data_IF_437761588072
#
_entry.id   IF_437761588072
#
_cell.length_a   1.000
_cell.length_b   1.000
_cell.length_c   1.000
_cell.angle_alpha   90.00
_cell.angle_beta   90.00
_cell.angle_gamma   90.00
#
_symmetry.space_group_name_H-M   'P 1'
#
loop_
_entity.id
_entity.type
_entity.pdbx_description
1 polymer ?
#
# COMPACT_ATOMS: atom_id res chain seq x y z
N UNK A 1 34.41 -5.09 16.74
CA UNK A 1 33.63 -4.05 17.43
C UNK A 1 32.46 -3.59 16.21
N UNK A 2 31.18 -3.27 16.97
CA UNK A 2 30.37 -3.05 16.19
C UNK A 2 30.40 -1.49 15.70
N UNK A 3 30.85 -0.88 14.32
CA UNK A 3 31.02 0.57 13.75
C UNK A 3 29.83 0.75 13.86
N UNK A 4 29.22 2.07 14.49
CA UNK A 4 28.65 2.53 14.69
C UNK A 4 28.31 3.97 14.18
N UNK A 5 27.28 3.91 13.40
CA UNK A 5 27.20 5.46 12.30
C UNK A 5 25.87 6.02 13.75
N UNK A 6 26.66 7.93 14.45
CA UNK A 6 25.98 8.14 14.54
C UNK A 6 24.28 9.39 14.13
N UNK A 7 24.31 9.63 13.00
CA UNK A 7 23.37 9.74 12.66
C UNK A 7 23.39 10.27 10.85
N UNK A 8 21.96 10.40 10.14
CA UNK A 8 22.27 10.99 9.14
C UNK A 8 21.29 12.24 8.68
N UNK A 9 21.50 13.49 8.08
CA UNK A 9 20.92 14.36 7.62
C UNK A 9 20.86 14.58 6.44
N UNK A 10 19.85 15.24 5.62
CA UNK A 10 19.59 15.45 4.06
C UNK A 10 20.85 16.87 4.35
N UNK A 11 21.89 17.03 3.45
CA UNK A 11 22.42 18.47 3.31
C UNK A 11 21.89 19.39 2.34
N UNK A 12 21.56 18.72 0.89
CA UNK A 12 20.95 19.65 0.02
C UNK A 12 20.35 18.65 -1.42
N UNK A 13 19.82 19.26 -1.68
CA UNK A 13 18.43 18.16 -2.61
C UNK A 13 18.92 19.41 -4.17
N UNK A 14 18.96 18.95 -5.24
CA UNK A 14 18.89 19.61 -6.71
C UNK A 14 18.24 18.92 -7.62
N UNK A 15 17.51 19.59 -8.52
CA UNK A 15 16.44 18.71 -9.71
C UNK A 15 17.03 19.40 -10.99
N UNK A 16 17.36 18.93 -11.89
CA UNK A 16 17.84 19.18 -13.39
C UNK A 16 16.77 18.69 -14.39
N UNK A 17 16.60 19.38 -15.42
CA UNK A 17 15.58 18.34 -16.67
C UNK A 17 16.36 19.03 -18.21
N UNK A 18 17.04 18.14 -19.04
CA UNK A 18 17.45 18.54 -20.16
C UNK A 18 16.56 18.83 -21.17
N UNK A 19 16.68 19.18 -21.93
CA UNK A 19 15.78 19.64 -23.47
C UNK A 19 15.27 18.23 -23.96
N UNK A 20 15.74 17.11 -23.91
CA UNK A 20 15.15 15.76 -23.89
C UNK A 20 14.18 15.30 -23.00
N UNK A 21 13.92 15.94 -21.44
CA UNK A 21 12.85 15.73 -21.17
C UNK A 21 13.63 14.79 -19.81
N UNK A 22 14.44 14.05 -19.67
CA UNK A 22 15.70 13.40 -18.93
C UNK A 22 15.67 14.28 -17.77
N UNK A 23 15.52 13.90 -16.41
CA UNK A 23 15.49 14.68 -15.24
C UNK A 23 16.89 14.02 -14.33
N UNK A 24 17.59 14.93 -13.83
CA UNK A 24 18.67 14.71 -13.48
C UNK A 24 18.14 15.02 -12.02
N UNK A 25 18.55 13.79 -10.76
CA UNK A 25 18.55 14.57 -8.91
C UNK A 25 19.43 14.23 -8.52
N UNK A 26 19.96 14.97 -7.62
CA UNK A 26 20.90 14.65 -6.84
C UNK A 26 20.99 15.45 -5.54
N UNK A 27 21.48 14.61 -4.10
CA UNK A 27 21.51 14.73 -2.89
C UNK A 27 22.52 14.15 -1.99
N UNK A 28 22.64 15.58 -1.21
CA UNK A 28 24.14 14.75 -0.82
C UNK A 28 23.53 15.00 0.81
N UNK A 29 23.71 13.53 1.66
CA UNK A 29 23.73 13.38 2.43
C UNK A 29 24.81 13.57 3.63
N UNK A 30 24.85 13.93 5.10
CA UNK A 30 25.84 13.94 5.89
C UNK A 30 25.42 12.79 7.04
N UNK A 31 26.73 12.03 7.44
CA UNK A 31 26.87 11.29 7.66
C UNK A 31 28.02 11.25 8.69
N UNK A 32 27.74 11.36 10.39
CA UNK A 32 28.72 10.90 11.26
C UNK A 32 28.91 10.09 11.79
N UNK A 33 30.33 9.44 11.25
CA UNK A 33 30.67 8.45 11.96
C UNK A 33 31.33 8.22 12.93
N UNK A 34 31.95 7.49 13.52
CA UNK A 34 32.24 7.08 14.98
C UNK A 34 33.44 7.54 15.03
N UNK A 35 34.15 7.15 14.21
CA UNK A 35 35.42 7.74 14.37
C UNK A 35 36.46 7.70 12.88
N UNK A 36 37.57 8.23 12.66
CA UNK A 36 37.92 8.55 11.80
C UNK A 36 38.82 7.20 10.68
N UNK A 37 38.50 6.65 11.08
CA UNK A 37 38.67 4.73 10.75
C UNK A 37 38.20 4.06 9.94
N UNK A 38 36.32 4.52 10.25
CA UNK A 38 35.42 3.91 9.32
C UNK A 38 35.81 4.04 7.82
N UNK A 39 35.70 2.76 7.28
CA UNK A 39 35.67 2.82 5.96
C UNK A 39 34.59 3.46 4.92
N UNK A 40 35.18 4.23 3.95
CA UNK A 40 33.98 5.19 2.82
C UNK A 40 32.92 4.23 2.21
N UNK A 41 33.62 2.74 1.98
CA UNK A 41 32.56 1.84 1.85
C UNK A 41 31.29 1.41 2.64
N UNK A 42 31.81 1.51 3.94
CA UNK A 42 30.88 1.32 4.89
C UNK A 42 29.65 2.50 5.22
N UNK A 43 30.23 3.64 4.86
CA UNK A 43 29.63 4.89 5.27
C UNK A 43 28.41 4.84 3.44
N UNK A 44 28.89 4.75 2.74
CA UNK A 44 27.52 4.37 1.46
C UNK A 44 26.69 3.61 1.97
N UNK A 45 27.05 1.85 2.63
CA UNK A 45 26.17 1.38 3.36
C UNK A 45 25.35 1.70 3.97
N UNK A 46 25.64 2.89 4.53
CA UNK A 46 24.72 3.50 6.07
C UNK A 46 22.97 2.99 5.17
N UNK A 47 22.14 2.15 7.17
CA UNK A 47 21.28 2.23 6.87
C UNK A 47 20.68 3.71 6.52
N UNK A 48 19.39 3.87 5.97
CA UNK A 48 18.95 4.93 5.42
C UNK A 48 19.22 5.91 4.43
N UNK A 49 20.17 5.67 3.76
CA UNK A 49 20.76 6.23 2.14
C UNK A 49 21.03 5.56 1.17
N UNK A 50 20.23 5.86 0.28
CA UNK A 50 19.71 5.54 -1.18
C UNK A 50 20.62 4.45 -1.22
N UNK A 51 20.09 3.39 -1.98
CA UNK A 51 21.03 2.33 -2.75
C UNK A 51 21.37 2.45 -4.20
N UNK A 52 22.44 1.69 -4.58
CA UNK A 52 22.41 1.80 -6.56
C UNK A 52 20.62 1.37 -6.82
N UNK A 53 20.30 1.41 -7.77
CA UNK A 53 18.88 1.15 -8.22
C UNK A 53 17.71 1.67 -7.65
N UNK A 54 17.79 2.01 -6.44
CA UNK A 54 16.81 2.87 -5.65
C UNK A 54 16.07 3.74 -6.20
N UNK A 55 14.90 4.09 -6.21
CA UNK A 55 13.97 4.68 -7.07
C UNK A 55 13.72 5.97 -6.10
N UNK A 56 13.90 7.36 -7.34
CA UNK A 56 13.86 8.66 -6.44
C UNK A 56 12.60 8.96 -5.85
N UNK A 57 12.57 9.91 -4.50
CA UNK A 57 11.06 9.14 -3.53
C UNK A 57 10.01 10.00 -4.98
N UNK A 58 10.07 11.03 -5.02
CA UNK A 58 9.26 12.43 -6.16
C UNK A 58 9.04 12.15 -7.62
N UNK A 59 10.12 10.94 -8.12
CA UNK A 59 10.00 10.75 -9.42
C UNK A 59 10.62 9.18 -9.35
N UNK A 60 9.46 8.20 -9.51
CA UNK A 60 9.86 6.86 -9.69
C UNK A 60 10.03 6.71 -10.87
N UNK A 61 10.42 7.71 -11.96
CA UNK A 61 11.59 7.01 -12.96
C UNK A 61 12.48 7.39 -12.92
N UNK A 62 13.23 8.02 -11.59
CA UNK A 62 14.54 8.25 -11.77
C UNK A 62 14.93 7.03 -10.37
N UNK A 63 16.04 6.66 -11.56
CA UNK A 63 17.10 5.38 -10.56
C UNK A 63 18.23 5.61 -10.12
N UNK A 64 18.56 5.72 -8.76
CA UNK A 64 19.74 6.20 -8.22
C UNK A 64 21.19 5.33 -8.76
N UNK A 65 21.83 6.03 -9.80
CA UNK A 65 22.59 5.46 -10.64
C UNK A 65 24.33 5.29 -9.51
N UNK A 66 24.33 6.56 -8.84
CA UNK A 66 25.45 6.55 -7.96
C UNK A 66 25.74 6.91 -6.69
N UNK A 67 26.48 6.25 -5.63
CA UNK A 67 26.21 6.47 -4.21
C UNK A 67 27.88 6.75 -4.17
N UNK A 68 27.96 7.81 -4.24
CA UNK A 68 29.78 8.09 -3.54
C UNK A 68 30.26 8.92 -2.47
N UNK A 69 31.03 8.39 -1.32
CA UNK A 69 30.73 8.98 -0.08
C UNK A 69 32.57 9.47 0.06
N UNK A 70 32.26 10.77 0.04
CA UNK A 70 33.88 11.19 0.93
C UNK A 70 33.45 12.10 2.04
N UNK A 71 34.74 12.38 2.81
CA UNK A 71 35.34 12.66 3.78
C UNK A 71 35.41 14.27 4.10
N UNK A 72 34.81 14.59 4.37
CA UNK A 72 35.38 16.23 4.32
C UNK A 72 36.89 16.38 4.83
N UNK A 73 37.73 17.23 4.26
CA UNK A 73 38.92 17.67 4.68
C UNK A 73 39.25 18.18 6.05
N UNK A 74 38.32 18.63 6.61
CA UNK A 74 38.25 19.40 7.60
C UNK A 74 37.66 18.46 9.05
N UNK A 75 37.34 17.31 8.83
CA UNK A 75 36.23 16.36 9.77
C UNK A 75 36.94 14.78 8.93
N UNK A 76 37.75 13.89 10.50
CA UNK A 76 37.59 12.56 10.22
C UNK A 76 36.22 12.10 10.57
N UNK A 77 35.24 12.42 11.09
CA UNK A 77 34.20 11.86 11.34
C UNK A 77 32.91 12.43 10.79
N UNK A 78 32.96 13.37 9.78
CA UNK A 78 32.03 13.80 9.15
C UNK A 78 32.23 13.19 7.38
N UNK A 79 31.44 12.87 6.86
CA UNK A 79 31.27 12.49 5.21
C UNK A 79 29.94 12.93 4.86
N UNK A 80 30.19 13.14 3.51
CA UNK A 80 29.67 13.75 2.68
C UNK A 80 29.03 12.33 1.54
N UNK A 81 27.46 12.39 1.21
CA UNK A 81 27.23 10.91 0.31
C UNK A 81 26.64 11.76 -0.59
N UNK A 82 27.05 11.73 -1.47
CA UNK A 82 26.32 12.05 -3.19
C UNK A 82 25.85 11.36 -3.65
N UNK A 83 24.51 11.60 -3.87
CA UNK A 83 23.56 10.37 -4.39
C UNK A 83 23.01 10.92 -5.99
N UNK A 84 23.04 10.24 -6.92
CA UNK A 84 22.68 10.72 -7.92
C UNK A 84 21.68 9.37 -8.62
N UNK A 85 20.68 10.55 -9.21
CA UNK A 85 19.72 9.65 -10.25
C UNK A 85 19.28 10.33 -11.11
N UNK A 86 18.81 9.29 -12.25
CA UNK A 86 19.12 9.82 -13.59
C UNK A 86 17.62 9.35 -13.81
N UNK A 87 16.60 9.53 -15.08
CA UNK A 87 15.47 9.53 -15.44
C UNK A 87 16.21 8.52 -16.75
N UNK A 88 17.15 8.57 -17.04
CA UNK A 88 17.31 7.72 -18.18
C UNK A 88 16.16 7.20 -18.70
N UNK A 89 15.93 7.33 -20.10
CA UNK A 89 14.47 6.38 -20.36
C UNK A 89 14.61 5.05 -20.80
N UNK A 90 14.11 4.26 -19.66
CA UNK A 90 13.67 2.74 -20.23
C UNK A 90 13.40 2.53 -21.81
N UNK A 91 13.16 3.23 -22.54
CA UNK A 91 13.78 3.38 -23.78
C UNK A 91 14.75 2.73 -24.28
N UNK A 92 15.93 3.08 -23.29
CA UNK A 92 17.43 2.58 -23.89
C UNK A 92 17.66 1.14 -23.37
N UNK A 93 17.12 0.55 -22.46
CA UNK A 93 16.77 -0.26 -21.85
C UNK A 93 15.46 -1.34 -23.12
N UNK A 94 16.77 -1.64 -24.28
CA UNK A 94 15.74 -2.55 -25.24
C UNK A 94 15.93 -3.92 -24.15
N UNK A 95 14.88 -4.71 -24.06
CA UNK A 95 15.12 -6.09 -23.66
C UNK A 95 16.43 -6.61 -24.52
N UNK A 96 17.26 -6.86 -23.52
CA UNK A 96 18.86 -7.59 -23.44
C UNK A 96 18.95 -8.44 -24.48
N UNK A 97 18.84 -8.73 -25.87
CA UNK A 97 18.35 -9.82 -26.28
C UNK A 97 19.57 -10.63 -26.17
N UNK A 98 20.41 -10.48 -25.32
CA UNK A 98 21.52 -11.75 -25.31
C UNK A 98 20.80 -12.64 -23.80
N UNK A 99 19.97 -11.13 -22.92
CA UNK A 99 19.45 -12.07 -21.55
C UNK A 99 18.31 -13.24 -21.85
N UNK A 100 18.34 -14.21 -20.93
CA UNK A 100 17.11 -15.22 -21.35
C UNK A 100 16.10 -14.70 -20.84
N UNK A 101 14.62 -14.46 -21.20
CA UNK A 101 13.51 -14.36 -21.17
C UNK A 101 13.29 -14.08 -20.01
N UNK A 102 13.38 -14.75 -18.98
CA UNK A 102 13.15 -14.39 -17.21
C UNK A 102 13.84 -13.54 -16.34
N UNK A 103 15.32 -13.28 -16.93
CA UNK A 103 15.62 -12.37 -16.44
C UNK A 103 15.61 -10.63 -17.07
N UNK A 104 14.78 -10.49 -18.09
CA UNK A 104 14.03 -9.77 -18.61
C UNK A 104 13.24 -8.65 -17.16
N UNK A 105 13.62 -7.49 -17.42
CA UNK A 105 12.60 -6.68 -16.34
C UNK A 105 11.08 -6.49 -16.41
N UNK A 106 10.25 -6.95 -15.46
CA UNK A 106 8.83 -6.87 -15.58
C UNK A 106 8.35 -5.83 -16.17
N UNK A 107 7.47 -5.75 -17.15
CA UNK A 107 6.56 -4.97 -17.78
C UNK A 107 5.41 -4.24 -17.22
N UNK A 108 5.23 -3.15 -16.14
CA UNK A 108 4.23 -2.26 -15.76
C UNK A 108 3.30 -1.97 -17.03
N UNK A 109 2.02 -2.39 -16.91
CA UNK A 109 0.99 -1.68 -17.72
C UNK A 109 -0.25 -0.71 -16.49
N UNK A 110 -0.71 0.40 -16.91
CA UNK A 110 -1.71 0.97 -16.23
C UNK A 110 -2.84 1.20 -16.93
N UNK A 111 -4.08 0.83 -16.32
CA UNK A 111 -5.67 0.67 -16.97
C UNK A 111 -6.38 1.01 -16.02
N UNK A 112 -7.82 1.03 -15.77
CA UNK A 112 -9.09 1.13 -15.41
C UNK A 112 -9.97 0.50 -15.14
N UNK A 113 -10.76 0.08 -14.39
CA UNK A 113 -11.78 -1.02 -14.54
C UNK A 113 -12.87 -0.31 -13.81
N UNK A 114 -14.50 -0.12 -14.38
CA UNK A 114 -14.96 0.43 -14.11
C UNK A 114 -16.01 -0.59 -12.41
N UNK A 115 -16.22 -0.23 -11.84
CA UNK A 115 -16.76 -0.72 -10.29
C UNK A 115 -17.92 0.25 -10.13
N UNK A 116 -19.15 -0.56 -9.44
CA UNK A 116 -20.54 0.08 -9.07
C UNK A 116 -20.01 0.51 -7.81
N UNK A 117 -20.39 1.73 -7.05
CA UNK A 117 -19.98 2.03 -5.81
C UNK A 117 -21.58 2.38 -5.33
N UNK A 118 -21.80 1.50 -4.08
CA UNK A 118 -23.55 2.72 -3.57
C UNK A 118 -23.01 3.44 -2.33
N UNK A 119 -23.44 4.73 -2.84
CA UNK A 119 -22.57 5.77 -2.14
C UNK A 119 -24.68 6.50 -1.19
N UNK A 120 -24.66 6.61 -0.18
CA UNK A 120 -25.35 7.35 0.19
C UNK A 120 -25.51 8.89 0.35
N UNK A 121 -24.43 9.43 -0.14
CA UNK A 121 -24.29 11.07 -0.56
C UNK A 121 -23.86 11.24 -1.33
N UNK A 122 -23.76 12.52 -1.97
CA UNK A 122 -23.42 12.89 -3.36
C UNK A 122 -21.87 13.51 -2.96
N UNK A 123 -20.88 14.02 -4.18
CA UNK A 123 -20.19 14.68 -3.91
C UNK A 123 -19.43 16.11 -2.99
N UNK A 124 -20.81 16.35 -2.93
CA UNK A 124 -21.19 17.47 -1.87
C UNK A 124 -21.35 17.00 -0.32
N UNK A 125 -21.05 15.94 0.15
CA UNK A 125 -21.87 15.34 1.45
C UNK A 125 -23.19 15.50 1.81
N UNK A 126 -23.79 15.53 0.96
CA UNK A 126 -25.94 15.10 0.90
C UNK A 126 -25.95 14.49 0.82
N UNK A 127 -26.88 13.87 1.97
CA UNK A 127 -27.71 12.87 1.87
C UNK A 127 -28.56 12.84 0.70
N UNK A 128 -28.49 11.44 -0.32
CA UNK A 128 -29.90 11.20 -1.62
C UNK A 128 -31.03 11.32 -0.70
N UNK A 129 -31.89 12.51 -1.53
CA UNK A 129 -33.39 12.85 -0.61
C UNK A 129 -34.24 12.68 -2.15
N UNK A 130 -35.51 12.08 -1.15
CA UNK A 130 -36.72 12.24 -2.49
C UNK A 130 -37.44 13.72 -2.13
N UNK A 131 -37.85 14.13 -2.83
CA UNK A 131 -38.98 15.69 -2.91
C UNK A 131 -39.64 15.61 -1.60
N UNK A 132 -39.36 14.54 -0.67
CA UNK A 132 -40.17 14.43 0.64
C UNK A 132 -39.20 15.01 1.49
N UNK A 133 -37.96 14.89 1.64
CA UNK A 133 -36.47 14.81 2.30
C UNK A 133 -36.75 13.79 3.02
N UNK A 134 -37.33 12.29 2.71
CA UNK A 134 -36.57 11.57 3.09
C UNK A 134 -35.75 10.82 1.92
N UNK A 135 -34.46 9.66 2.33
CA UNK A 135 -33.57 9.15 2.02
C UNK A 135 -33.62 7.82 1.46
N UNK A 136 -32.64 7.76 -0.14
CA UNK A 136 -33.44 7.30 -0.65
C UNK A 136 -32.83 5.58 -0.31
N UNK A 137 -33.87 4.33 -0.28
CA UNK A 137 -33.14 3.67 -0.24
C UNK A 137 -33.75 2.66 -0.43
N UNK A 138 -32.63 1.57 -1.47
CA UNK A 138 -31.25 1.81 -1.54
C UNK A 138 -30.70 2.95 -2.02
N UNK A 139 -29.57 2.92 -1.67
CA UNK A 139 -28.70 4.65 -2.32
C UNK A 139 -29.06 4.45 -3.45
N UNK A 140 -28.12 5.12 -4.23
CA UNK A 140 -28.28 4.93 -5.98
C UNK A 140 -26.88 4.99 -6.12
N UNK A 141 -26.87 3.95 -7.20
CA UNK A 141 -25.29 3.23 -7.42
C UNK A 141 -24.60 4.45 -8.71
N UNK A 142 -23.31 4.44 -8.48
CA UNK A 142 -22.80 5.90 -9.52
C UNK A 142 -21.64 4.60 -9.91
N UNK A 143 -21.47 4.80 -10.89
CA UNK A 143 -20.20 4.12 -11.70
C UNK A 143 -18.88 5.04 -10.97
N UNK A 144 -18.05 4.11 -10.83
CA UNK A 144 -16.02 4.60 -10.71
C UNK A 144 -15.65 4.03 -11.34
N UNK A 145 -14.54 4.55 -11.06
CA UNK A 145 -13.01 3.52 -11.77
C UNK A 145 -12.42 3.10 -10.80
N UNK A 146 -11.82 1.86 -11.00
CA UNK A 146 -10.48 1.44 -9.73
C UNK A 146 -9.44 1.82 -11.22
N UNK A 147 -8.29 1.85 -10.35
CA UNK A 147 -7.18 1.90 -11.26
C UNK A 147 -6.56 0.36 -11.04
N UNK A 148 -6.09 0.10 -12.19
CA UNK A 148 -5.35 -1.94 -12.53
C UNK A 148 -3.63 -1.17 -12.94
N UNK A 149 -3.11 -1.39 -11.54
CA UNK A 149 -1.59 -2.26 -12.44
C UNK A 149 -1.73 -3.44 -12.47
N UNK A 150 -1.24 -3.63 -14.00
CA UNK A 150 -0.82 -5.16 -14.62
C UNK A 150 0.44 -5.18 -14.78
N UNK A 151 0.92 -6.40 -14.57
CA UNK A 151 2.13 -6.77 -14.57
C UNK A 151 2.50 -8.19 -15.21
N UNK A 152 3.58 -8.06 -16.26
CA UNK A 152 3.51 -8.98 -17.46
C UNK A 152 4.72 -9.71 -16.84
N UNK A 153 5.50 -10.55 -16.59
CA UNK A 153 6.94 -10.68 -15.73
C UNK A 153 7.05 -12.62 -16.49
N UNK A 154 8.12 -12.83 -17.15
CA UNK A 154 8.82 -14.18 -17.30
C UNK A 154 9.46 -14.78 -15.85
N UNK A 155 9.34 -15.58 -15.82
CA UNK A 155 9.80 -16.55 -14.38
C UNK A 155 10.28 -18.17 -14.88
N UNK A 156 11.10 -18.76 -14.33
CA UNK A 156 11.62 -19.88 -14.58
C UNK A 156 10.57 -21.25 -14.10
N UNK A 157 9.88 -20.64 -12.90
CA UNK A 157 8.89 -21.57 -12.28
C UNK A 157 7.77 -20.67 -11.81
N UNK A 158 6.77 -21.56 -11.96
CA UNK A 158 5.27 -20.86 -11.75
C UNK A 158 4.42 -22.02 -10.80
N UNK A 159 3.99 -21.47 -9.24
CA UNK A 159 3.49 -22.34 -8.36
C UNK A 159 1.69 -21.98 -8.68
N UNK A 160 1.19 -22.81 -9.09
CA UNK A 160 -0.68 -22.86 -9.12
C UNK A 160 -1.17 -22.47 -7.46
N UNK A 161 -0.15 -23.33 -6.82
CA UNK A 161 -0.77 -22.90 -5.17
C UNK A 161 -0.45 -21.48 -4.35
N UNK A 162 1.03 -20.45 -5.13
CA UNK A 162 1.02 -19.77 -4.36
C UNK A 162 -0.07 -18.55 -4.77
N UNK A 163 -0.23 -18.77 -6.22
CA UNK A 163 -0.75 -18.07 -6.76
C UNK A 163 -2.33 -18.11 -6.14
N UNK A 164 -2.81 -19.42 -5.66
CA UNK A 164 -4.33 -19.23 -4.92
C UNK A 164 -3.94 -18.92 -3.70
N UNK A 165 -2.52 -18.99 -3.15
CA UNK A 165 -2.70 -18.20 -1.83
C UNK A 165 -2.78 -16.63 -1.84
N UNK A 166 -2.11 -15.93 -2.73
CA UNK A 166 -1.85 -14.81 -2.68
C UNK A 166 -2.96 -13.62 -3.63
N UNK A 167 -3.66 -15.13 -4.93
CA UNK A 167 -4.57 -14.36 -5.16
C UNK A 167 -6.44 -14.42 -4.36
N UNK A 168 -6.50 -12.95 -4.92
CA UNK A 168 -7.69 -12.19 -4.24
C UNK A 168 -7.50 -11.39 -2.74
N UNK A 169 -6.29 -11.55 -2.55
CA UNK A 169 -5.89 -10.89 -1.41
C UNK A 169 -5.63 -8.87 -1.42
N UNK A 170 -5.51 -8.63 0.03
CA UNK A 170 -5.32 -7.43 -0.12
C UNK A 170 -3.83 -7.02 0.52
N UNK A 171 -3.22 -5.91 0.87
CA UNK A 171 -2.11 -5.13 1.27
C UNK A 171 -2.17 -5.32 2.48
N UNK A 172 -1.67 -5.98 3.26
CA UNK A 172 -1.84 -6.38 4.88
C UNK A 172 -0.89 -5.40 5.47
N UNK A 173 -0.05 -4.40 4.62
CA UNK A 173 1.10 -3.13 5.29
C UNK A 173 0.47 -2.18 4.06
N UNK A 174 1.13 -1.11 4.38
CA UNK A 174 1.87 -0.12 3.24
C UNK A 174 3.01 -0.79 2.03
N UNK A 175 2.17 -0.72 0.85
CA UNK A 175 3.24 -1.35 -0.03
C UNK A 175 3.14 -0.36 -1.71
N UNK A 176 3.92 -0.14 -2.31
CA UNK A 176 4.08 0.46 -3.34
C UNK A 176 2.87 1.89 -3.32
N UNK A 177 3.82 2.88 -1.93
CA UNK A 177 3.25 4.03 -1.98
C UNK A 177 1.74 4.14 -1.45
N UNK A 178 1.01 3.40 -0.99
CA UNK A 178 0.07 3.25 -1.07
C UNK A 178 -0.50 2.39 0.55
N UNK A 179 -1.61 3.25 1.14
CA UNK A 179 -1.97 2.40 2.69
C UNK A 179 -2.15 0.97 2.77
N UNK A 180 -1.92 0.47 3.42
CA UNK A 180 -2.55 -0.90 3.90
C UNK A 180 -4.13 -0.81 3.13
N UNK A 181 -4.75 -1.56 3.24
CA UNK A 181 -5.98 -2.39 2.21
C UNK A 181 -6.26 -1.49 0.92
N UNK A 182 -5.30 -0.72 0.65
CA UNK A 182 -5.89 0.20 -0.79
C UNK A 182 -5.04 -0.71 -2.11
N UNK A 183 -4.70 -1.90 -1.97
CA UNK A 183 -4.01 -3.02 -3.21
C UNK A 183 -4.68 -4.09 -2.93
N UNK A 184 -5.58 -4.74 -4.10
CA UNK A 184 -6.04 -5.78 -4.54
C UNK A 184 -5.23 -6.87 -4.81
N UNK A 185 -4.67 -7.69 -4.75
CA UNK A 185 -4.36 -8.08 -6.06
C UNK A 185 -5.15 -9.76 -6.47
N UNK A 186 -5.51 -9.52 -7.79
CA UNK A 186 -6.51 -10.51 -8.54
C UNK A 186 -5.33 -11.98 -8.69
N UNK A 187 -6.36 -12.88 -8.99
CA UNK A 187 -5.40 -14.33 -9.16
C UNK A 187 -4.63 -13.92 -10.08
N UNK A 188 -3.38 -14.31 -10.19
CA UNK A 188 -2.27 -14.25 -10.87
C UNK A 188 -2.58 -15.31 -12.29
N UNK A 189 -2.47 -14.50 -13.24
CA UNK A 189 -2.33 -16.14 -14.54
C UNK A 189 -1.15 -16.19 -14.96
N UNK A 190 -1.05 -17.62 -15.65
CA UNK A 190 0.44 -17.77 -16.09
C UNK A 190 0.28 -18.36 -17.36
N UNK A 191 1.23 -18.46 -18.12
CA UNK A 191 1.22 -19.15 -19.65
C UNK A 191 2.52 -19.99 -19.76
N UNK A 192 2.95 -20.80 -20.34
CA UNK A 192 3.85 -21.34 -20.33
C UNK A 192 4.51 -21.81 -21.45
N UNK A 193 5.69 -21.14 -21.89
CA UNK A 193 6.63 -20.75 -22.58
C UNK A 193 7.92 -21.64 -23.17
N UNK A 194 7.72 -22.58 -24.23
CA UNK A 194 9.07 -22.74 -25.00
C UNK A 194 9.83 -22.18 -25.88
N UNK A 195 11.24 -22.19 -25.24
CA UNK A 195 11.96 -21.04 -26.05
C UNK A 195 13.22 -22.19 -25.60
N UNK A 196 13.89 -22.34 -26.79
CA UNK A 196 15.22 -22.75 -26.99
C UNK A 196 15.75 -23.96 -25.84
N UNK A 197 14.77 -24.92 -25.85
CA UNK A 197 14.49 -26.24 -25.11
C UNK A 197 14.36 -25.63 -23.44
N UNK A 198 13.95 -24.51 -23.10
CA UNK A 198 13.88 -24.14 -21.99
C UNK A 198 12.19 -23.42 -21.92
N UNK A 199 11.54 -24.42 -20.68
CA UNK A 199 10.44 -23.62 -20.25
C UNK A 199 10.54 -22.61 -19.63
N UNK A 200 9.72 -21.65 -19.55
CA UNK A 200 9.28 -20.85 -18.63
C UNK A 200 7.97 -20.13 -18.29
N UNK A 201 7.35 -19.13 -17.87
CA UNK A 201 6.04 -18.98 -17.28
C UNK A 201 6.13 -17.82 -17.65
N UNK A 202 5.12 -17.46 -18.59
CA UNK A 202 4.71 -15.58 -18.46
C UNK A 202 3.66 -15.26 -17.35
N UNK A 203 3.88 -14.86 -16.49
CA UNK A 203 3.25 -14.19 -15.10
C UNK A 203 2.00 -13.26 -15.35
N UNK A 204 1.25 -12.87 -14.95
CA UNK A 204 0.61 -11.98 -15.67
C UNK A 204 -0.43 -11.53 -14.13
N UNK A 205 -0.05 -10.87 -13.26
CA UNK A 205 0.12 -9.59 -11.45
C UNK A 205 -1.38 -8.90 -12.06
N UNK A 206 -2.18 -8.37 -11.95
CA UNK A 206 -3.05 -8.14 -11.70
C UNK A 206 -3.23 -7.49 -10.40
N UNK A 207 -3.43 -6.14 -10.08
CA UNK A 207 -3.42 -5.38 -8.83
C UNK A 207 -4.34 -4.16 -9.05
N UNK A 208 -6.35 -4.37 -8.33
CA UNK A 208 -6.78 -3.36 -8.03
C UNK A 208 -6.48 -2.41 -7.01
N UNK A 209 -6.48 -0.90 -7.60
CA UNK A 209 -5.82 -0.05 -6.55
C UNK A 209 -7.12 0.57 -6.64
N UNK A 210 -7.37 0.80 -5.34
CA UNK A 210 -9.09 1.17 -4.82
C UNK A 210 -8.21 3.00 -4.35
N UNK A 211 -8.25 4.07 -4.65
CA UNK A 211 -7.70 5.21 -4.68
C UNK A 211 -9.04 5.85 -4.78
N UNK A 212 -9.91 5.76 -3.27
CA UNK A 212 -10.44 6.89 -2.79
C UNK A 212 -9.58 8.20 -2.39
N UNK A 213 -10.19 9.14 -2.95
CA UNK A 213 -9.17 10.56 -3.54
C UNK A 213 -8.19 10.21 -2.24
N UNK A 214 -6.43 10.38 -2.56
CA UNK A 214 -6.18 10.32 -1.47
C UNK A 214 -5.54 11.57 -0.50
N UNK A 215 -6.72 12.42 -0.44
CA UNK A 215 -6.94 13.94 0.49
C UNK A 215 -8.61 13.62 1.16
N UNK A 216 -8.80 12.41 1.45
CA UNK A 216 -10.44 12.67 1.74
C UNK A 216 -9.84 11.92 3.77
N UNK A 217 -10.51 12.57 4.33
CA UNK A 217 -10.51 12.78 5.50
C UNK A 217 -10.48 11.11 6.12
N UNK A 218 -10.10 10.78 7.82
CA UNK A 218 -10.39 9.42 8.09
C UNK A 218 -11.61 8.79 8.51
N UNK A 219 -12.93 9.81 8.23
CA UNK A 219 -14.23 9.19 8.00
C UNK A 219 -14.46 8.70 6.63
N UNK A 220 -13.56 8.90 5.52
CA UNK A 220 -14.07 8.28 4.21
C UNK A 220 -13.07 7.14 3.98
N UNK A 221 -12.38 6.46 5.00
CA UNK A 221 -11.26 5.17 4.42
C UNK A 221 -12.47 4.12 4.21
N UNK A 222 -13.62 4.10 4.86
CA UNK A 222 -14.53 2.97 3.93
C UNK A 222 -14.26 3.00 2.35
N UNK A 223 -13.75 3.89 1.38
CA UNK A 223 -13.16 3.75 0.24
C UNK A 223 -12.40 2.68 0.22
N UNK A 224 -11.75 2.12 1.01
CA UNK A 224 -10.73 1.08 0.90
C UNK A 224 -11.05 -0.11 0.58
N UNK A 225 -10.39 -1.15 0.52
CA UNK A 225 -10.82 -2.60 1.07
C UNK A 225 -10.77 -2.85 2.03
N UNK A 226 -10.98 -2.02 3.01
CA UNK A 226 -11.00 -2.41 4.60
C UNK A 226 -12.21 -3.43 5.06
N UNK A 227 -12.70 -3.97 6.19
CA UNK A 227 -13.32 -4.69 6.74
C UNK A 227 -14.65 -3.63 6.70
N UNK A 228 -15.81 -4.68 6.07
CA UNK A 228 -16.81 -4.04 6.50
C UNK A 228 -17.51 -3.99 7.34
N UNK A 229 -17.65 -2.74 8.23
CA UNK A 229 -18.52 -2.70 9.36
C UNK A 229 -19.73 -1.71 9.05
N UNK A 230 -20.61 -3.08 10.06
CA UNK A 230 -21.85 -2.80 9.88
C UNK A 230 -22.80 -2.58 11.13
N UNK A 231 -23.22 -1.86 11.24
CA UNK A 231 -23.87 -1.24 12.62
C UNK A 231 -24.33 -2.34 13.44
N UNK A 232 -24.40 -2.78 14.90
CA UNK A 232 -24.98 -4.31 15.72
C UNK A 232 -26.13 -3.73 15.78
N UNK A 233 -27.26 -4.24 14.73
CA UNK A 233 -28.41 -3.65 15.01
C UNK A 233 -29.87 -4.58 14.76
N UNK A 234 -30.27 -5.02 15.50
CA UNK A 234 -30.99 -6.04 15.57
C UNK A 234 -33.04 -5.57 16.02
N UNK A 235 -33.70 -6.01 15.53
CA UNK A 235 -35.19 -6.29 15.98
C UNK A 235 -35.50 -7.24 17.44
N UNK A 236 -34.11 -8.06 17.77
CA UNK A 236 -34.42 -9.37 18.92
C UNK A 236 -33.13 -8.53 19.23
N UNK A 237 -32.70 -9.76 20.52
CA UNK A 237 -31.86 -9.30 21.68
C UNK A 237 -32.15 -10.60 22.54
N UNK A 238 -30.68 -10.70 22.66
CA UNK A 238 -30.39 -11.94 24.12
C UNK A 238 -30.69 -10.88 25.39
N UNK A 239 -31.97 -11.63 26.24
CA UNK A 239 -32.08 -11.38 27.37
C UNK A 239 -30.31 -11.47 28.39
N UNK A 240 -30.51 -10.78 29.19
CA UNK A 240 -29.19 -10.35 30.27
C UNK A 240 -29.11 -11.91 31.10
N UNK A 241 -29.83 -12.54 31.09
CA UNK A 241 -30.34 -14.20 32.23
C UNK A 241 -29.78 -15.54 31.16
N UNK A 242 -29.60 -14.98 29.14
CA UNK A 242 -28.44 -16.06 28.98
C UNK A 242 -29.97 -16.76 28.11
N UNK A 243 -30.63 -16.18 28.12
CA UNK A 243 -32.22 -17.15 27.36
C UNK A 243 -32.05 -17.16 25.40
N UNK A 244 -33.31 -17.24 24.90
CA UNK A 244 -33.35 -17.24 23.33
C UNK A 244 -33.12 -15.96 23.64
N UNK A 245 -32.83 -15.72 21.96
CA UNK A 245 -33.24 -13.90 21.32
C UNK A 245 -34.71 -13.77 20.74
N UNK A 246 -35.20 -13.11 21.95
CA UNK A 246 -37.00 -12.10 21.84
C UNK A 246 -36.70 -10.40 21.55
N UNK A 247 -37.72 -10.64 20.81
CA UNK A 247 -38.44 -9.34 19.82
C UNK A 247 -38.19 -8.30 20.86
N UNK A 248 -37.49 -7.18 20.52
CA UNK A 248 -37.33 -5.75 20.70
C UNK A 248 -39.10 -5.31 21.05
N UNK A 249 -39.23 -4.88 22.20
CA UNK A 249 -40.31 -4.10 22.42
C UNK A 249 -40.95 -3.19 23.10
N UNK A 250 -41.60 -1.93 23.30
CA UNK A 250 -41.96 -1.04 23.61
C UNK A 250 -42.44 -1.16 25.46
N UNK A 251 -42.35 -0.26 25.88
CA UNK A 251 -43.04 -0.43 27.17
C UNK A 251 -43.87 -0.50 27.44
N UNK A 252 -44.98 -0.57 26.37
CA UNK A 252 -46.42 -1.57 26.87
C UNK A 252 -45.94 -3.05 26.16
N UNK A 253 -45.36 -3.26 25.54
CA UNK A 253 -45.04 -4.18 25.10
C UNK A 253 -45.48 -5.04 23.61
N UNK A 254 -45.42 -3.76 22.72
CA UNK A 254 -45.65 -3.95 21.20
C UNK A 254 -44.49 -4.23 20.71
N UNK A 255 -43.91 -4.51 19.90
CA UNK A 255 -42.99 -4.90 18.85
C UNK A 255 -42.25 -3.69 18.59
N UNK A 256 -41.05 -2.74 18.28
CA UNK A 256 -40.54 -2.12 18.14
C UNK A 256 -40.09 -2.58 16.29
N UNK A 257 -40.51 -1.75 15.91
CA UNK A 257 -39.81 -2.00 13.91
C UNK A 257 -38.70 -1.29 13.68
N UNK A 258 -38.05 -0.57 14.31
CA UNK A 258 -36.85 0.13 14.76
C UNK A 258 -35.70 -0.63 15.22
N UNK A 259 -34.54 -0.79 14.53
CA UNK A 259 -34.31 -1.77 15.50
C UNK A 259 -32.98 -1.01 15.83
N UNK A 260 -32.92 -1.81 17.41
CA UNK A 260 -32.00 -1.52 18.66
C UNK A 260 -30.64 -1.93 18.38
N UNK A 261 -29.48 -1.03 19.20
CA UNK A 261 -28.69 -0.87 19.33
C UNK A 261 -28.05 -2.71 20.34
N UNK A 262 -27.01 -3.38 19.51
CA UNK A 262 -26.71 -4.27 20.66
C UNK A 262 -25.15 -4.78 20.85
N UNK A 263 -24.47 -4.62 21.81
CA UNK A 263 -23.47 -4.93 22.32
C UNK A 263 -23.01 -6.09 21.43
N UNK A 264 -21.67 -6.16 21.51
CA UNK A 264 -20.64 -8.04 21.04
C UNK A 264 -21.11 -9.03 21.53
N UNK A 265 -22.34 -9.33 22.33
CA UNK A 265 -23.07 -10.84 22.94
C UNK A 265 -24.11 -10.72 22.24
N UNK A 266 -25.09 -9.78 21.80
CA UNK A 266 -26.50 -9.91 21.47
C UNK A 266 -27.12 -8.91 22.08
N UNK A 267 -26.55 -8.11 23.80
CA UNK A 267 -27.48 -7.90 24.29
C UNK A 267 -27.77 -6.09 24.41
N UNK A 268 -29.36 -5.42 24.50
CA UNK A 268 -29.27 -3.78 24.37
C UNK A 268 -28.48 -2.96 24.53
N UNK A 269 -27.83 -2.51 24.03
CA UNK A 269 -27.45 -1.50 24.13
C UNK A 269 -27.83 -0.24 24.46
N UNK A 270 -28.17 0.59 26.14
CA UNK A 270 -28.67 1.51 26.47
C UNK A 270 -28.64 3.01 25.59
N UNK A 271 -28.96 4.07 24.87
CA UNK A 271 -29.35 4.59 23.61
C UNK A 271 -28.36 5.59 23.85
N UNK A 272 -27.70 5.62 25.08
CA UNK A 272 -26.33 6.60 25.10
C UNK A 272 -25.26 6.23 24.80
N UNK A 273 -25.28 4.85 24.80
CA UNK A 273 -23.95 4.22 24.83
C UNK A 273 -23.49 3.87 23.24
N UNK A 274 -22.03 4.03 22.56
CA UNK A 274 -21.63 4.16 21.61
C UNK A 274 -22.39 2.44 21.13
N UNK A 275 -22.81 3.07 19.69
CA UNK A 275 -23.15 1.85 18.64
C UNK A 275 -21.89 0.46 18.95
N UNK A 276 -22.02 -0.55 18.70
CA UNK A 276 -20.95 -1.52 18.86
C UNK A 276 -20.92 -2.16 17.10
N UNK A 277 -20.24 -1.83 16.60
CA UNK A 277 -19.75 -2.37 14.99
C UNK A 277 -19.53 -3.73 14.89
N UNK A 278 -20.16 -4.61 14.02
CA UNK A 278 -20.07 -5.28 13.60
C UNK A 278 -18.59 -5.45 12.50
N UNK A 279 -17.47 -6.09 12.36
CA UNK A 279 -16.46 -6.07 11.56
C UNK A 279 -16.73 -7.65 10.75
N UNK A 280 -16.69 -7.06 9.20
CA UNK A 280 -16.58 -8.42 8.35
C UNK A 280 -15.21 -8.33 7.13
N UNK A 281 -14.65 -9.06 7.43
CA UNK A 281 -13.38 -9.38 6.28
C UNK A 281 -13.74 -9.74 4.98
N UNK A 282 -13.62 -9.28 4.37
CA UNK A 282 -13.92 -9.76 2.80
C UNK A 282 -12.58 -10.44 2.11
N UNK A 283 -11.82 -9.59 2.53
CA UNK A 283 -10.91 -10.48 2.01
C UNK A 283 -9.59 -10.98 2.91
N UNK A 284 -8.67 -11.73 2.40
CA UNK A 284 -7.63 -12.32 3.31
C UNK A 284 -6.68 -10.67 2.66
N UNK A 285 -5.77 -10.75 4.34
CA UNK A 285 -4.32 -9.79 3.95
C UNK A 285 -3.38 -10.29 3.84
N UNK A 286 -2.40 -9.99 2.99
CA UNK A 286 -1.14 -10.72 2.59
C UNK A 286 0.15 -9.65 2.84
N UNK A 287 1.21 -9.84 3.08
CA UNK A 287 2.24 -9.09 2.90
C UNK A 287 2.89 -8.78 1.58
N UNK A 288 2.52 -7.75 0.86
CA UNK A 288 2.70 -7.58 -0.26
C UNK A 288 4.30 -7.38 -0.44
N UNK A 289 4.92 -6.71 0.20
CA UNK A 289 6.70 -6.67 0.31
C UNK A 289 7.21 -8.08 0.33
N UNK A 290 6.41 -8.98 0.67
CA UNK A 290 7.13 -10.31 0.59
C UNK A 290 7.08 -10.87 -0.39
N UNK A 291 5.59 -11.18 -0.61
CA UNK A 291 5.43 -11.91 -2.02
C UNK A 291 6.26 -11.00 -3.52
N UNK A 292 6.22 -9.73 -3.61
CA UNK A 292 6.62 -8.68 -4.30
C UNK A 292 7.73 -8.33 -4.08
N UNK A 293 9.30 -8.71 -3.35
CA UNK A 293 10.49 -8.13 -2.82
C UNK A 293 11.25 -8.25 -4.48
N UNK A 294 10.81 -8.70 -5.62
CA UNK A 294 11.45 -8.56 -6.82
C UNK A 294 11.19 -7.51 -7.40
N UNK A 295 10.12 -6.29 -7.25
CA UNK A 295 9.95 -5.09 -7.68
C UNK A 295 10.80 -4.29 -6.84
N UNK A 296 11.08 -4.91 -6.27
CA UNK A 296 12.39 -4.19 -5.16
C UNK A 296 11.69 -3.52 -3.75
N UNK A 297 12.16 -4.67 -2.98
CA UNK A 297 12.34 -4.51 -1.61
C UNK A 297 12.30 -2.76 -1.06
N UNK A 298 11.24 -2.43 -0.29
CA UNK A 298 10.96 -1.10 0.19
C UNK A 298 12.03 -2.02 1.44
N UNK A 299 13.08 -2.08 2.24
CA UNK A 299 13.44 -1.45 3.15
C UNK A 299 14.12 -0.26 2.96
N UNK A 300 13.78 0.94 1.77
CA UNK A 300 14.26 2.38 2.21
C UNK A 300 13.11 2.81 3.01
N UNK A 301 11.65 2.52 2.99
CA UNK A 301 11.01 2.95 4.37
C UNK A 301 11.19 2.86 5.53
N UNK A 302 12.15 3.54 5.87
CA UNK A 302 12.77 3.45 7.23
C UNK A 302 11.26 3.46 8.34
N UNK A 303 10.24 2.76 8.82
CA UNK A 303 9.75 3.26 9.82
C UNK A 303 10.66 2.82 10.96
N UNK A 304 11.40 4.24 11.32
CA UNK A 304 12.22 4.86 12.07
C UNK A 304 10.97 5.32 13.73
N UNK A 305 9.80 4.82 14.00
CA UNK A 305 9.51 4.31 15.13
C UNK A 305 9.65 4.00 16.15
N UNK A 306 11.10 4.15 16.40
CA UNK A 306 11.88 3.86 17.71
C UNK A 306 10.75 4.20 18.99
N UNK A 307 10.16 2.84 19.61
CA UNK A 307 9.55 3.13 20.86
C UNK A 307 10.71 3.62 21.76
N UNK A 308 10.72 4.91 22.00
CA UNK A 308 11.06 5.04 23.67
C UNK A 308 10.43 4.25 24.56
N UNK A 309 11.50 3.65 24.95
CA UNK A 309 11.18 2.89 26.71
C UNK A 309 11.69 3.56 27.34
N UNK A 310 11.16 4.58 27.89
CA UNK A 310 11.55 5.60 29.35
C UNK A 310 11.70 4.86 30.48
N UNK A 311 13.21 4.97 31.12
CA UNK A 311 13.12 3.80 32.52
C UNK A 311 12.26 3.93 33.25
#
# INVERSE_FOLDING_TARGET
MSTELKGIKVGSETASENLDGDREYEATYIVVASDGSVPLTEVREAAGLPEVNQRYLNDYTAICTSVDAQRRPKSQTICDVHCRWETKPLKDQKPDSDKPPWEQPPEPSWDEVPVDIVTPVDLEGHIFRDEAGTPIDPPPVVPQSNQVLTILRNEIGFSPQDARFYGNTINGDGWFGFPKYAVKLLMPTATGIWEDDQLYWQVVYRLEIMCGWAWVDEEQRQLLWEPYLTPHLGPMHIPDDGGDAVRNTDGFGDPIMIPQKLDQDGHLLPKDVPTHWLQWYLYRQTNFSEYFDWLGSERAYGTGRGRRRRP
#
